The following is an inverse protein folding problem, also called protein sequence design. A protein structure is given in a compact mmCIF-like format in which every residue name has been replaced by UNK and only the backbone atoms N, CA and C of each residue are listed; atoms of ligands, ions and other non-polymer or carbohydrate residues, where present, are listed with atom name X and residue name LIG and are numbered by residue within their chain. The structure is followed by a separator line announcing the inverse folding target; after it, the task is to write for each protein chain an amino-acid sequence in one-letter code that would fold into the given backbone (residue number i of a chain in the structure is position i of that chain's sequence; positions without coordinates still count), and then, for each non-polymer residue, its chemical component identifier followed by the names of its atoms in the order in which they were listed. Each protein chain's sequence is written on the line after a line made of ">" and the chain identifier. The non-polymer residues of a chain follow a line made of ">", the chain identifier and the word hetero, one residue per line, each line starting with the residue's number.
data_IF_555179449619
#
_entry.id   IF_555179449619
#
_cell.length_a   1.000
_cell.length_b   1.000
_cell.length_c   1.000
_cell.angle_alpha   90.00
_cell.angle_beta   90.00
_cell.angle_gamma   90.00
#
_symmetry.space_group_name_H-M   'P 1'
#
loop_
_entity.id
_entity.type
_entity.pdbx_description
1 polymer ?
#
# COMPACT_ATOMS: atom_id res chain seq x y z
N UNK A 1 1.37 22.13 -2.25
CA UNK A 1 2.48 21.62 -3.24
C UNK A 1 2.11 20.41 -4.44
N UNK A 2 1.13 20.16 -3.72
CA UNK A 2 0.10 18.93 -4.69
C UNK A 2 -0.36 19.68 -6.28
N UNK A 3 -1.54 20.99 -5.84
CA UNK A 3 -1.64 21.45 -7.19
C UNK A 3 -0.43 22.18 -7.95
N UNK A 4 0.00 22.56 -7.47
CA UNK A 4 1.37 22.73 -8.16
C UNK A 4 2.30 22.37 -9.29
N UNK A 5 2.21 21.02 -8.50
CA UNK A 5 2.50 19.76 -8.95
C UNK A 5 2.00 19.11 -10.09
N UNK A 6 0.66 19.00 -9.74
CA UNK A 6 -0.34 18.84 -10.87
C UNK A 6 -0.38 20.00 -11.71
N UNK A 7 -0.54 21.32 -11.62
CA UNK A 7 -0.62 21.92 -12.38
C UNK A 7 0.73 22.16 -13.72
N UNK A 8 1.84 22.02 -13.64
CA UNK A 8 3.21 21.08 -14.10
C UNK A 8 2.96 20.28 -14.65
N UNK A 9 1.99 19.29 -14.69
CA UNK A 9 1.94 17.96 -15.29
C UNK A 9 2.68 16.60 -15.13
N UNK A 10 3.49 16.85 -13.68
CA UNK A 10 3.74 15.77 -13.13
C UNK A 10 3.14 14.65 -12.28
N UNK A 11 3.26 13.25 -12.47
CA UNK A 11 2.54 12.33 -11.85
C UNK A 11 2.91 12.43 -10.69
N UNK A 12 1.78 12.47 -9.56
CA UNK A 12 2.34 12.60 -8.15
C UNK A 12 1.80 10.78 -7.50
N UNK A 13 2.42 10.08 -6.84
CA UNK A 13 2.22 9.38 -5.96
C UNK A 13 1.92 10.06 -4.93
N UNK A 14 0.86 9.90 -3.84
CA UNK A 14 0.40 10.24 -2.42
C UNK A 14 0.91 9.29 -1.49
N UNK A 15 1.56 9.26 -0.56
CA UNK A 15 2.35 8.33 0.59
C UNK A 15 0.96 8.86 2.06
N UNK A 16 -0.20 7.84 2.11
CA UNK A 16 -0.46 8.00 3.13
C UNK A 16 -1.63 6.26 3.08
N UNK A 17 -1.86 6.38 4.58
CA UNK A 17 -2.94 5.20 5.14
C UNK A 17 -4.28 5.92 5.78
N UNK A 18 -4.35 7.13 5.35
CA UNK A 18 -5.56 8.05 6.05
C UNK A 18 -6.77 8.11 5.34
N UNK A 19 -7.67 7.40 5.45
CA UNK A 19 -8.40 7.94 3.97
C UNK A 19 -9.14 9.01 3.74
N UNK A 20 -9.11 10.23 4.25
CA UNK A 20 -9.39 11.47 4.15
C UNK A 20 -8.48 12.00 3.85
N UNK A 21 -7.09 12.03 3.51
CA UNK A 21 -6.37 12.45 3.03
C UNK A 21 -5.50 11.84 1.48
N UNK A 22 -6.03 10.50 1.33
CA UNK A 22 -6.39 9.34 -0.33
C UNK A 22 -7.53 10.10 -0.79
N UNK A 23 -8.87 10.45 0.02
CA UNK A 23 -9.92 10.76 -0.84
C UNK A 23 -9.51 12.02 -1.28
N UNK A 24 -9.07 12.91 -0.67
CA UNK A 24 -8.44 14.20 -0.76
C UNK A 24 -7.39 14.86 -2.25
N UNK A 25 -6.50 13.54 -1.77
CA UNK A 25 -5.73 13.34 -3.59
C UNK A 25 -6.57 12.37 -4.45
N UNK A 26 -7.39 12.20 -4.32
CA UNK A 26 -8.21 11.44 -5.46
C UNK A 26 -8.73 12.87 -5.95
N UNK A 27 -9.27 13.64 -5.21
CA UNK A 27 -10.00 14.40 -6.15
C UNK A 27 -9.70 15.65 -6.89
N UNK A 28 -7.85 15.20 -6.36
CA UNK A 28 -6.73 16.40 -7.45
C UNK A 28 -6.31 15.27 -8.47
N UNK A 29 -6.65 14.14 -8.64
CA UNK A 29 -5.91 13.09 -9.70
C UNK A 29 -4.67 12.94 -9.54
N UNK A 30 -4.30 12.41 -8.35
CA UNK A 30 -2.84 12.06 -7.84
C UNK A 30 -2.85 10.37 -8.85
N UNK A 31 -1.51 10.16 -9.67
CA UNK A 31 -1.04 8.89 -10.11
C UNK A 31 -1.58 7.71 -9.62
N UNK A 32 -0.79 7.92 -8.19
CA UNK A 32 -0.40 6.80 -6.94
C UNK A 32 -1.26 6.65 -6.16
N UNK A 33 -1.80 5.93 -5.57
CA UNK A 33 -1.82 5.95 -3.79
C UNK A 33 -1.03 5.10 -3.19
N UNK A 34 -0.04 5.50 -2.22
CA UNK A 34 0.68 4.51 -1.19
C UNK A 34 0.17 3.82 -0.01
N UNK A 35 0.10 2.90 0.33
CA UNK A 35 -0.78 2.77 1.38
C UNK A 35 -0.02 1.71 2.13
N UNK A 36 0.80 1.97 2.98
CA UNK A 36 1.94 0.88 4.05
C UNK A 36 0.90 -0.23 5.05
N UNK A 37 -0.44 0.15 4.83
CA UNK A 37 -1.45 -0.96 5.45
C UNK A 37 -2.47 -1.70 4.74
N UNK A 38 -1.90 -1.58 2.81
CA UNK A 38 -2.20 -2.47 1.96
C UNK A 38 -3.88 -2.17 1.67
N UNK A 39 -4.58 -1.30 2.11
CA UNK A 39 -5.67 -0.45 2.05
C UNK A 39 -6.57 -1.45 2.72
N UNK A 40 -6.89 -1.33 4.06
CA UNK A 40 -7.47 -2.40 5.06
C UNK A 40 -9.17 -2.00 4.58
N UNK A 41 -9.34 -0.68 4.72
CA UNK A 41 -10.83 -0.26 5.27
C UNK A 41 -11.61 -0.29 3.55
N UNK A 42 -12.80 -1.08 3.74
CA UNK A 42 -13.78 -1.75 3.24
C UNK A 42 -14.63 -0.74 2.30
N UNK A 43 -14.84 0.14 3.68
CA UNK A 43 -16.01 1.33 3.34
C UNK A 43 -15.47 2.52 2.56
N UNK A 44 -13.90 2.59 1.96
CA UNK A 44 -13.24 2.96 1.12
C UNK A 44 -13.10 2.59 -0.22
N UNK A 45 -13.27 1.58 -0.22
CA UNK A 45 -12.77 0.35 -1.87
C UNK A 45 -14.30 1.38 -2.91
N UNK A 46 -15.43 1.69 -2.59
CA UNK A 46 -16.00 2.05 -4.09
C UNK A 46 -14.90 3.42 -4.33
N UNK A 47 -14.67 4.42 -3.40
CA UNK A 47 -13.99 5.39 -3.59
C UNK A 47 -12.74 5.18 -4.91
N UNK A 48 -11.54 3.98 -4.17
CA UNK A 48 -10.64 3.31 -5.19
C UNK A 48 -11.36 2.80 -6.58
N UNK A 49 -11.87 2.20 -6.47
CA UNK A 49 -12.80 2.09 -7.72
C UNK A 49 -13.26 2.97 -8.54
N UNK A 50 -13.46 4.20 -8.02
CA UNK A 50 -14.11 5.12 -9.11
C UNK A 50 -12.57 5.53 -9.72
N UNK A 51 -11.43 5.60 -8.80
CA UNK A 51 -10.31 6.69 -9.32
C UNK A 51 -10.32 5.47 -10.47
N UNK A 52 -8.65 6.35 -11.15
CA UNK A 52 -8.11 5.91 -12.13
C UNK A 52 -6.27 5.93 -11.88
N UNK A 53 -6.50 6.18 -9.73
CA UNK A 53 -4.68 5.73 -9.47
C UNK A 53 -4.82 4.77 -9.27
N UNK A 54 -3.48 4.27 -10.01
CA UNK A 54 -2.73 2.78 -9.46
C UNK A 54 -2.77 3.08 -7.78
N UNK A 55 -2.57 1.45 -7.47
CA UNK A 55 -2.66 1.21 -6.07
C UNK A 55 -1.23 0.52 -5.33
N UNK A 56 -0.30 0.88 -4.61
CA UNK A 56 0.68 0.55 -4.11
C UNK A 56 0.42 -0.09 -2.74
N UNK A 57 0.33 -1.18 -2.87
CA UNK A 57 -0.18 -1.78 -1.89
C UNK A 57 0.94 -2.79 -0.81
N UNK A 58 0.86 -1.90 0.44
CA UNK A 58 2.28 -2.64 0.74
C UNK A 58 2.32 -3.31 2.27
N UNK A 59 3.16 -4.64 2.10
CA UNK A 59 2.97 -5.06 3.42
C UNK A 59 3.45 -4.56 4.39
N UNK A 60 3.02 -4.87 5.66
CA UNK A 60 3.73 -4.25 6.88
C UNK A 60 2.99 -5.09 7.93
N UNK A 61 4.45 -5.39 9.12
CA UNK A 61 3.73 -6.08 10.09
C UNK A 61 3.26 -5.45 11.21
N UNK A 62 3.32 -4.13 10.76
CA UNK A 62 2.13 -2.89 11.61
C UNK A 62 1.48 -2.41 10.89
N UNK A 63 0.22 -2.01 11.99
CA UNK A 63 -1.13 -1.37 11.36
C UNK A 63 -0.39 0.40 11.65
N UNK A 64 0.48 0.52 10.76
CA UNK A 64 1.11 2.38 10.64
C UNK A 64 2.66 2.51 10.57
N UNK A 65 2.81 3.49 11.65
CA UNK A 65 4.28 3.50 11.57
C UNK A 65 4.95 2.32 11.91
N UNK A 66 6.11 2.13 11.11
CA UNK A 66 7.08 1.68 11.81
C UNK A 66 7.72 1.46 12.92
N UNK A 67 8.09 0.34 14.01
CA UNK A 67 9.01 0.32 14.65
C UNK A 67 9.81 -0.69 15.08
N UNK A 68 10.89 -1.16 15.80
CA UNK A 68 11.44 -2.10 16.02
C UNK A 68 11.40 -3.31 16.47
N UNK A 69 9.91 -3.51 16.25
CA UNK A 69 9.62 -5.14 16.74
C UNK A 69 10.19 -6.21 15.88
N UNK A 70 10.18 -7.32 16.70
CA UNK A 70 10.53 -8.82 16.67
C UNK A 70 9.45 -9.24 14.91
N UNK A 71 10.55 -9.82 14.12
CA UNK A 71 9.64 -10.31 12.86
C UNK A 71 8.80 -11.13 13.67
N UNK A 72 7.11 -11.55 12.65
CA UNK A 72 6.76 -12.44 13.37
C UNK A 72 7.24 -13.53 13.29
N UNK A 73 6.77 -14.77 14.19
CA UNK A 73 7.55 -16.28 13.85
C UNK A 73 7.21 -16.99 12.57
N UNK A 74 7.88 -17.88 11.84
CA UNK A 74 7.79 -18.68 10.69
C UNK A 74 8.78 -17.77 9.48
N UNK A 75 8.40 -18.15 8.41
CA UNK A 75 8.47 -17.90 6.98
C UNK A 75 8.03 -16.01 6.81
N UNK A 76 9.04 -15.00 6.30
CA UNK A 76 8.06 -13.30 6.14
C UNK A 76 7.62 -13.98 4.74
N UNK A 77 8.37 -14.56 4.14
CA UNK A 77 7.35 -14.49 2.66
C UNK A 77 6.05 -15.50 2.80
N UNK A 78 5.81 -16.43 3.59
CA UNK A 78 4.36 -17.03 3.69
C UNK A 78 3.93 -15.79 4.27
N UNK A 79 4.19 -14.71 5.39
CA UNK A 79 3.04 -13.71 5.41
C UNK A 79 3.06 -12.70 4.58
N UNK A 80 3.79 -12.63 3.84
CA UNK A 80 3.53 -11.51 2.80
C UNK A 80 2.72 -12.08 1.80
N UNK A 81 2.57 -13.80 1.02
CA UNK A 81 1.97 -13.91 0.34
C UNK A 81 0.64 -14.00 0.70
N UNK A 82 0.06 -14.47 1.97
CA UNK A 82 -0.60 -14.56 2.63
C UNK A 82 -1.67 -13.12 2.66
N UNK A 83 -1.05 -12.21 2.93
CA UNK A 83 -1.38 -10.98 2.86
C UNK A 83 -1.88 -10.35 1.48
N UNK A 84 -0.96 -10.50 0.45
CA UNK A 84 -1.19 -10.21 -0.71
C UNK A 84 -2.61 -11.09 -1.72
N UNK A 85 -2.49 -12.19 -1.19
CA UNK A 85 -3.45 -13.21 -1.70
C UNK A 85 -4.74 -12.75 -1.14
N UNK A 86 -4.91 -12.16 0.53
CA UNK A 86 -6.25 -11.49 0.85
C UNK A 86 -6.39 -10.39 0.25
N UNK A 87 -5.79 -9.28 0.17
CA UNK A 87 -5.67 -7.99 -0.45
C UNK A 87 -5.84 -7.92 -1.76
N UNK A 88 -5.60 -8.20 -2.05
CA UNK A 88 -5.73 -8.78 -4.01
C UNK A 88 -7.32 -9.04 -4.45
N UNK A 89 -7.42 -9.75 -3.61
CA UNK A 89 -8.83 -10.47 -3.53
C UNK A 89 -9.98 -9.43 -3.07
N UNK A 90 -9.37 -8.96 -1.87
CA UNK A 90 -10.44 -7.95 -1.30
C UNK A 90 -10.75 -7.01 -2.36
N UNK A 91 -9.37 -6.25 -3.03
CA UNK A 91 -9.48 -4.95 -3.76
C UNK A 91 -10.29 -5.39 -5.41
N UNK A 92 -10.11 -6.25 -5.61
CA UNK A 92 -10.63 -7.16 -7.16
C UNK A 92 -11.85 -7.08 -6.82
N UNK A 93 -12.48 -7.70 -5.83
CA UNK A 93 -13.48 -8.37 -5.31
C UNK A 93 -14.18 -6.81 -5.49
N UNK A 94 -13.93 -5.29 -4.73
CA UNK A 94 -14.90 -4.53 -5.14
C UNK A 94 -14.24 -3.88 -6.37
N UNK A 95 -13.75 -4.54 -7.52
CA UNK A 95 -14.09 -3.63 -8.98
C UNK A 95 -12.89 -3.44 -9.68
N UNK A 96 -11.73 -3.25 -8.45
CA UNK A 96 -10.71 -2.67 -8.31
C UNK A 96 -10.04 -3.48 -9.84
N UNK A 97 -9.56 -3.24 -10.98
CA UNK A 97 -8.98 -3.56 -11.58
C UNK A 97 -7.26 -4.04 -11.45
N UNK A 98 -6.83 -5.37 -11.69
CA UNK A 98 -5.67 -5.96 -10.67
C UNK A 98 -4.37 -5.13 -11.74
N UNK A 99 -4.39 -4.86 -13.29
CA UNK A 99 -3.57 -4.02 -13.15
C UNK A 99 -3.54 -2.56 -12.51
N UNK A 100 -4.17 -2.27 -11.74
CA UNK A 100 -3.73 -1.21 -10.93
C UNK A 100 -2.92 -1.13 -9.66
N UNK A 101 -3.17 -2.61 -9.58
CA UNK A 101 -2.27 -3.15 -8.50
C UNK A 101 -0.72 -3.34 -8.45
N UNK A 102 -0.05 -2.66 -7.85
CA UNK A 102 1.42 -2.55 -7.41
C UNK A 102 1.73 -3.26 -6.23
N UNK A 103 2.43 -3.99 -6.14
CA UNK A 103 2.65 -4.67 -4.63
C UNK A 103 4.12 -4.80 -4.30
N UNK A 104 4.07 -4.05 -2.94
CA UNK A 104 5.27 -3.62 -2.42
C UNK A 104 5.29 -4.60 -1.56
N UNK A 105 6.30 -5.27 -1.38
CA UNK A 105 6.88 -6.65 -0.19
C UNK A 105 7.07 -6.31 1.08
N UNK A 106 7.21 -4.82 1.19
CA UNK A 106 7.70 -4.02 2.10
C UNK A 106 9.36 -4.24 2.23
N UNK A 107 10.04 -3.60 3.28
CA UNK A 107 11.50 -3.94 3.94
C UNK A 107 11.78 -2.96 5.17
N UNK A 108 12.54 -3.30 5.57
CA UNK A 108 13.15 -2.74 7.11
C UNK A 108 12.35 -2.67 8.47
N UNK A 109 12.06 -1.70 9.11
CA UNK A 109 11.42 -1.92 9.70
C UNK A 109 9.82 -2.32 9.85
N UNK A 110 9.24 -2.16 8.61
CA UNK A 110 7.94 -2.44 8.56
C UNK A 110 7.98 -4.40 8.30
N UNK A 111 9.13 -5.09 8.45
CA UNK A 111 8.86 -6.72 8.36
C UNK A 111 9.67 -7.21 9.81
N UNK A 112 10.57 -6.08 10.54
CA UNK A 112 10.75 -6.89 11.98
C UNK A 112 12.24 -5.77 12.06
N UNK A 113 12.78 -5.85 13.14
CA UNK A 113 14.12 -5.48 13.62
C UNK A 113 15.76 -5.93 12.99
N UNK A 114 15.32 -7.50 12.80
CA UNK A 114 16.77 -8.23 12.16
C UNK A 114 16.64 -7.58 11.00
N UNK A 115 17.72 -7.25 10.21
CA UNK A 115 17.99 -6.81 8.42
C UNK A 115 17.72 -8.08 8.04
N UNK A 116 18.14 -9.12 8.46
CA UNK A 116 18.09 -10.94 8.02
C UNK A 116 16.79 -10.70 6.96
N UNK A 117 15.81 -10.62 7.56
CA UNK A 117 14.43 -10.55 7.28
C UNK A 117 13.62 -9.83 5.47
N UNK A 118 14.46 -8.53 6.06
CA UNK A 118 14.68 -7.78 4.45
C UNK A 118 15.32 -8.52 3.67
N UNK A 119 16.76 -8.98 3.84
CA UNK A 119 17.35 -9.89 3.00
C UNK A 119 16.58 -10.92 2.15
N UNK A 120 16.18 -11.36 2.92
CA UNK A 120 15.42 -12.69 2.46
C UNK A 120 14.12 -12.42 1.28
N UNK A 121 13.60 -11.17 1.60
CA UNK A 121 12.47 -11.02 0.14
C UNK A 121 13.20 -10.30 -0.95
N UNK A 122 14.74 -10.12 -0.69
CA UNK A 122 15.25 -9.92 -2.06
C UNK A 122 16.20 -10.68 -2.48
N UNK A 123 16.08 -12.12 -1.75
CA UNK A 123 16.67 -13.26 -2.47
C UNK A 123 16.45 -13.99 -3.64
#
# INVERSE_FOLDING_TARGET
>A
VLDALKADGIPVSLDSYQPATQAYALSRGVAYLNDIRGFPDAAFYPQLAKSSAKLVVMHSVQDGQADRREAPAGDIMDHIAAFFDARIAALTGAGIKRNRLVLDPGMGFFLGAAPETSLSVLA
#
